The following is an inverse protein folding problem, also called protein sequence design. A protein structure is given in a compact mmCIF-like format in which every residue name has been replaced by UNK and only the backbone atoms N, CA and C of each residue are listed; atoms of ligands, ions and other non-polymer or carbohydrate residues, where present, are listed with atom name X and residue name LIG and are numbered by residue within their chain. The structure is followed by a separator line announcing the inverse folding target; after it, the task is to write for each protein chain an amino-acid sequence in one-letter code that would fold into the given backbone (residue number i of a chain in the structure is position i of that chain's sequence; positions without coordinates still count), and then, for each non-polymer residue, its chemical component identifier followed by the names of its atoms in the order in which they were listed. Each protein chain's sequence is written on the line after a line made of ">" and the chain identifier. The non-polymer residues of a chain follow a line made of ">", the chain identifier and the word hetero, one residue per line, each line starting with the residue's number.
data_IF_873016596396
#
_entry.id   IF_873016596396
#
_cell.length_a   1.000
_cell.length_b   1.000
_cell.length_c   1.000
_cell.angle_alpha   90.00
_cell.angle_beta   90.00
_cell.angle_gamma   90.00
#
_symmetry.space_group_name_H-M   'P 1'
#
loop_
_entity.id
_entity.type
_entity.pdbx_description
1 polymer ?
#
# COMPACT_ATOMS: atom_id res chain seq x y z
N UNK A 1 -13.04 -7.77 15.02
CA UNK A 1 -12.16 -8.06 13.89
C UNK A 1 -12.93 -9.46 13.20
N UNK A 2 -13.35 -10.73 13.79
CA UNK A 2 -13.81 -12.05 13.34
C UNK A 2 -15.01 -11.56 12.43
N UNK A 3 -15.95 -10.65 12.98
CA UNK A 3 -17.01 -10.62 12.63
C UNK A 3 -17.32 -8.93 11.92
N UNK A 4 -16.26 -8.06 11.94
CA UNK A 4 -16.29 -6.55 11.36
C UNK A 4 -15.73 -6.59 9.59
N UNK A 5 -16.29 -6.06 9.10
CA UNK A 5 -16.03 -6.33 7.52
C UNK A 5 -14.92 -5.47 7.29
N UNK A 6 -14.56 -4.71 8.02
CA UNK A 6 -13.69 -3.58 7.46
C UNK A 6 -12.40 -4.37 8.16
N UNK A 7 -11.15 -4.15 7.11
CA UNK A 7 -9.47 -4.39 7.70
C UNK A 7 -9.31 -3.66 8.91
N UNK A 8 -8.45 -4.58 9.43
CA UNK A 8 -7.55 -4.24 10.78
C UNK A 8 -6.80 -2.59 10.33
N UNK A 9 -7.18 -1.39 11.70
CA UNK A 9 -6.39 -0.18 11.30
C UNK A 9 -5.09 0.15 10.48
N UNK A 10 -4.30 -1.08 11.40
CA UNK A 10 -2.92 -1.23 10.69
C UNK A 10 -2.62 -1.36 9.39
N UNK A 11 -3.80 -2.01 8.67
CA UNK A 11 -3.92 -2.22 7.25
C UNK A 11 -4.24 -1.29 6.51
N UNK A 12 -5.35 -1.12 6.86
CA UNK A 12 -5.99 0.26 6.36
C UNK A 12 -5.08 1.50 6.26
N UNK A 13 -4.48 1.87 7.38
CA UNK A 13 -3.53 3.24 6.97
C UNK A 13 -2.09 2.61 6.16
N UNK A 14 -1.89 1.15 5.32
CA UNK A 14 -0.45 0.88 4.76
C UNK A 14 -0.63 0.57 3.79
N UNK A 15 -1.34 -0.78 3.60
CA UNK A 15 -1.61 -1.61 2.67
C UNK A 15 -2.31 -0.22 1.37
N UNK A 16 -3.27 0.45 1.56
CA UNK A 16 -3.65 1.47 0.29
C UNK A 16 -2.43 2.05 -0.60
N UNK A 17 -1.58 2.73 0.50
CA UNK A 17 -0.50 3.17 0.58
C UNK A 17 0.63 2.82 -1.06
N UNK A 18 1.02 1.61 -0.54
CA UNK A 18 1.42 0.63 -1.37
C UNK A 18 1.19 0.99 -2.88
N UNK A 19 -0.29 1.22 -3.07
CA UNK A 19 -0.60 0.80 -4.53
C UNK A 19 -0.36 2.60 -5.34
N UNK A 20 0.22 3.54 -4.58
CA UNK A 20 -0.45 4.95 -4.88
C UNK A 20 1.10 5.62 -5.50
N UNK A 21 1.88 6.03 -6.65
CA UNK A 21 2.60 6.50 -6.92
C UNK A 21 3.24 7.31 -6.09
N UNK A 22 2.43 8.41 -6.19
CA UNK A 22 2.37 9.52 -5.23
C UNK A 22 3.03 9.22 -3.74
N UNK A 23 2.89 8.08 -3.16
CA UNK A 23 3.80 7.39 -1.83
C UNK A 23 5.05 7.74 -2.23
N UNK A 24 5.33 6.56 -3.48
CA UNK A 24 7.36 6.23 -3.45
C UNK A 24 7.20 7.70 -4.29
N UNK A 25 6.88 8.84 -4.86
CA UNK A 25 7.54 10.20 -5.19
C UNK A 25 8.01 10.51 -3.63
N UNK A 26 6.84 10.70 -2.77
CA UNK A 26 6.77 11.31 -1.45
C UNK A 26 8.26 11.05 -0.45
N UNK A 27 8.59 9.64 -0.67
CA UNK A 27 9.31 9.34 0.79
C UNK A 27 10.32 8.22 0.18
N UNK A 28 10.80 8.81 -1.39
CA UNK A 28 11.85 8.43 -2.01
C UNK A 28 12.10 6.61 -2.27
N UNK A 29 10.94 5.74 -1.70
CA UNK A 29 10.76 4.18 -1.77
C UNK A 29 11.21 3.99 -3.33
N UNK A 30 12.19 2.73 -3.12
CA UNK A 30 12.92 1.86 -3.99
C UNK A 30 12.79 0.58 -3.59
N UNK A 31 13.18 0.07 -5.06
CA UNK A 31 13.50 -1.68 -4.86
C UNK A 31 14.50 -1.77 -3.52
N UNK A 32 13.69 -2.84 -2.55
CA UNK A 32 14.66 -3.43 -1.09
C UNK A 32 13.53 -2.82 -0.14
N UNK A 33 13.27 -1.51 -0.29
CA UNK A 33 12.63 -0.89 0.83
C UNK A 33 11.45 -1.58 1.45
N UNK A 34 11.09 -1.76 2.78
CA UNK A 34 10.14 -2.74 2.98
C UNK A 34 9.05 -2.63 2.78
N UNK A 35 8.22 -0.81 2.00
CA UNK A 35 7.04 -0.44 1.62
C UNK A 35 7.35 -0.64 0.14
N UNK A 36 7.92 -1.17 -0.68
CA UNK A 36 8.29 -1.32 -1.97
C UNK A 36 7.16 -2.60 -2.41
N UNK A 37 6.55 -2.20 -3.40
CA UNK A 37 6.45 -3.38 -4.11
C UNK A 37 6.44 -2.90 -5.79
N UNK A 38 6.54 -3.92 -6.88
CA UNK A 38 6.85 -3.77 -8.35
C UNK A 38 5.66 -2.93 -8.88
N UNK A 39 5.88 -2.19 -9.90
CA UNK A 39 4.87 -1.41 -10.39
C UNK A 39 3.43 -2.30 -10.78
N UNK A 40 4.00 -3.32 -11.12
CA UNK A 40 3.18 -4.65 -12.41
C UNK A 40 2.10 -4.64 -11.15
N UNK A 41 2.81 -5.51 -9.66
CA UNK A 41 1.79 -5.87 -8.85
C UNK A 41 0.45 -4.81 -7.94
N UNK A 42 1.12 -3.32 -8.06
CA UNK A 42 0.52 -2.00 -7.79
C UNK A 42 -1.00 -2.22 -8.57
N UNK A 43 -2.29 -2.32 -7.43
CA UNK A 43 -3.76 -2.54 -7.40
C UNK A 43 -4.08 -1.51 -8.32
N UNK A 44 -4.99 -1.35 -9.46
CA UNK A 44 -5.98 -0.08 -9.98
C UNK A 44 -6.94 -0.41 -10.49
N UNK A 45 -7.58 0.08 -9.46
CA UNK A 45 -9.49 0.15 -9.53
C UNK A 45 -10.03 1.03 -10.62
N UNK A 46 -9.48 2.26 -10.44
CA UNK A 46 -10.40 3.55 -11.62
C UNK A 46 -9.16 4.14 -12.51
#
# INVERSE_FOLDING_TARGET
>A
VKTDPHSPGRWRATQPLLNIDAFYAAFDIKEGDDMYIPPAERVRIW
#
